data_IF_746265557447
#
_entry.id   IF_746265557447
#
_cell.length_a   1.000
_cell.length_b   1.000
_cell.length_c   1.000
_cell.angle_alpha   90.00
_cell.angle_beta   90.00
_cell.angle_gamma   90.00
#
_symmetry.space_group_name_H-M   'P 1'
#
loop_
_entity.id
_entity.type
_entity.pdbx_description
1 polymer ?
#
# COMPACT_ATOMS: atom_id res chain seq x y z
N UNK A 1 -17.66 14.26 -15.27
CA UNK A 1 -16.60 13.20 -15.11
C UNK A 1 -17.02 11.72 -15.73
N UNK A 2 -16.33 11.68 -17.11
CA UNK A 2 -16.06 10.02 -17.60
C UNK A 2 -14.83 9.06 -16.95
N UNK A 3 -14.89 7.68 -16.84
CA UNK A 3 -14.02 7.15 -16.13
C UNK A 3 -12.29 7.34 -16.87
N UNK A 4 -12.44 7.59 -18.15
CA UNK A 4 -11.68 7.97 -19.10
C UNK A 4 -10.11 8.96 -18.68
N UNK A 5 -11.30 10.01 -18.32
CA UNK A 5 -10.79 11.37 -17.92
C UNK A 5 -10.61 11.21 -16.25
N UNK A 6 -10.86 10.59 -15.51
CA UNK A 6 -10.61 10.09 -14.07
C UNK A 6 -8.99 9.38 -14.19
N UNK A 7 -9.04 8.35 -15.54
CA UNK A 7 -7.93 7.14 -15.58
C UNK A 7 -6.38 8.05 -16.10
N UNK A 8 -6.83 8.84 -17.12
CA UNK A 8 -5.42 10.27 -17.21
C UNK A 8 -5.42 11.00 -16.39
N UNK A 9 -6.35 11.33 -15.49
CA UNK A 9 -6.01 12.65 -14.91
C UNK A 9 -4.83 11.55 -13.41
N UNK A 10 -5.37 10.61 -13.38
CA UNK A 10 -4.72 9.66 -12.71
C UNK A 10 -3.66 9.45 -12.49
N UNK A 11 -3.10 9.00 -14.23
CA UNK A 11 -1.66 8.66 -14.64
C UNK A 11 -1.15 9.44 -15.04
N UNK A 12 -1.71 11.07 -14.72
CA UNK A 12 -0.96 12.09 -14.84
C UNK A 12 0.06 12.33 -13.45
N UNK A 13 -0.61 12.54 -12.59
CA UNK A 13 -0.28 12.29 -11.14
C UNK A 13 0.64 11.53 -10.75
N UNK A 14 0.32 10.21 -11.49
CA UNK A 14 1.54 9.46 -11.12
C UNK A 14 2.41 9.74 -11.54
N UNK A 15 3.07 10.62 -12.62
CA UNK A 15 3.96 10.13 -13.29
C UNK A 15 5.02 11.84 -12.91
N UNK A 16 3.80 12.90 -12.54
CA UNK A 16 4.20 13.94 -12.06
C UNK A 16 5.08 13.80 -10.73
N UNK A 17 4.12 12.91 -9.59
CA UNK A 17 4.90 12.15 -8.11
C UNK A 17 6.23 11.57 -8.61
N UNK A 18 6.06 10.84 -9.47
CA UNK A 18 7.45 10.08 -9.58
C UNK A 18 8.41 10.46 -10.11
N UNK A 19 8.46 11.60 -10.99
CA UNK A 19 9.13 12.36 -11.26
C UNK A 19 10.12 13.29 -10.34
N UNK A 20 9.17 13.67 -9.44
CA UNK A 20 9.47 15.11 -8.31
C UNK A 20 10.11 14.27 -7.24
N UNK A 21 9.91 13.01 -6.63
CA UNK A 21 10.36 12.53 -5.44
C UNK A 21 11.23 11.08 -5.90
N UNK A 22 12.12 11.40 -5.04
CA UNK A 22 13.92 10.21 -4.87
C UNK A 22 13.05 9.20 -4.72
N UNK A 23 11.95 8.63 -3.67
CA UNK A 23 11.93 7.29 -3.42
C UNK A 23 10.42 6.84 -2.87
N UNK A 24 9.69 7.24 -4.00
CA UNK A 24 8.44 7.43 -3.87
C UNK A 24 8.37 5.33 -3.57
N UNK A 25 7.37 5.17 -3.10
CA UNK A 25 6.50 3.70 -2.84
C UNK A 25 5.00 4.01 -2.81
N UNK A 26 4.10 2.89 -2.95
CA UNK A 26 2.58 2.45 -2.81
C UNK A 26 2.03 1.30 -1.86
N UNK A 27 0.99 2.31 -0.94
CA UNK A 27 0.40 1.49 -0.11
C UNK A 27 -0.83 0.42 -0.85
N UNK A 28 -0.62 -0.86 -0.42
CA UNK A 28 -1.38 -1.78 -1.01
C UNK A 28 -1.83 -2.65 0.31
N UNK A 29 -3.60 -2.93 0.15
CA UNK A 29 -4.15 -3.49 1.07
C UNK A 29 -4.58 -4.86 0.65
N UNK A 30 -4.41 -5.07 -0.74
CA UNK A 30 -5.23 -5.85 -1.32
C UNK A 30 -6.87 -5.83 -1.49
N UNK A 31 -7.49 -4.17 -0.83
CA UNK A 31 -8.35 -3.94 -0.91
C UNK A 31 -8.31 -3.47 -2.32
N UNK A 32 -9.66 -3.10 -3.00
CA UNK A 32 -10.27 -3.07 -4.01
C UNK A 32 -9.93 -1.53 -4.49
N UNK A 33 -9.98 -0.23 -3.72
CA UNK A 33 -9.05 0.95 -4.13
C UNK A 33 -7.77 0.83 -4.32
N UNK A 34 -6.81 0.26 -3.35
CA UNK A 34 -5.86 0.22 -3.31
C UNK A 34 -5.50 -0.99 -4.61
N UNK A 35 -5.94 -1.87 -4.87
CA UNK A 35 -5.56 -2.60 -6.06
C UNK A 35 -5.90 -2.12 -7.55
N UNK A 36 -6.71 -0.86 -7.59
CA UNK A 36 -6.95 -0.15 -8.36
C UNK A 36 -5.82 0.87 -8.85
N UNK A 37 -5.66 1.72 -7.74
CA UNK A 37 -4.58 2.49 -7.16
C UNK A 37 -3.43 1.78 -8.42
N UNK A 38 -3.08 0.36 -7.98
CA UNK A 38 -1.63 0.14 -7.98
C UNK A 38 -1.81 -0.11 -9.37
N UNK A 39 -2.84 -0.69 -10.11
CA UNK A 39 -3.25 -1.14 -11.39
C UNK A 39 -2.93 0.32 -12.49
N UNK A 40 -3.52 1.26 -11.84
CA UNK A 40 -3.03 2.91 -12.32
C UNK A 40 -1.87 3.29 -12.75
N UNK A 41 -0.82 2.83 -10.99
CA UNK A 41 0.54 2.64 -11.85
C UNK A 41 1.32 1.91 -12.70
N UNK A 42 0.74 0.51 -12.44
CA UNK A 42 1.34 -0.14 -13.76
C UNK A 42 0.54 0.18 -15.34
N UNK A 43 -0.16 0.67 -15.29
CA UNK A 43 -0.52 1.42 -16.55
C UNK A 43 0.40 2.78 -16.98
N UNK A 44 0.63 3.51 -16.02
CA UNK A 44 1.23 4.63 -15.90
C UNK A 44 2.81 4.55 -16.29
N UNK A 45 3.21 3.08 -15.89
CA UNK A 45 5.04 2.69 -16.84
C UNK A 45 4.66 1.45 -17.27
N UNK A 46 3.51 1.44 -18.16
CA UNK A 46 3.17 0.51 -19.16
C UNK A 46 3.31 -0.85 -18.84
N UNK A 47 2.95 -1.50 -17.75
CA UNK A 47 3.24 -2.96 -17.04
C UNK A 47 3.93 -3.34 -16.02
N UNK A 48 4.92 -2.23 -15.93
CA UNK A 48 5.66 -2.14 -14.72
C UNK A 48 5.01 -1.46 -13.19
N UNK A 49 5.88 -1.32 -12.19
CA UNK A 49 5.72 -0.24 -11.25
C UNK A 49 7.15 -0.29 -11.27
N UNK A 50 7.72 0.74 -10.85
CA UNK A 50 8.97 1.18 -10.76
C UNK A 50 9.83 1.68 -9.19
N UNK A 51 8.75 1.93 -8.70
CA UNK A 51 9.28 1.62 -6.75
C UNK A 51 8.19 0.82 -6.49
N UNK A 52 8.82 0.70 -5.11
CA UNK A 52 8.13 -0.56 -4.00
C UNK A 52 6.79 -0.39 -3.44
N UNK A 53 6.19 -1.69 -3.58
CA UNK A 53 4.82 -1.54 -3.20
C UNK A 53 4.37 -2.17 -1.72
N UNK A 54 4.28 -1.20 -1.10
CA UNK A 54 4.28 -1.83 0.62
C UNK A 54 2.81 -2.23 0.82
N UNK A 55 3.06 -3.34 1.53
CA UNK A 55 1.99 -3.93 2.52
C UNK A 55 1.89 -4.09 3.70
N UNK A 56 1.12 -3.66 4.80
CA UNK A 56 1.31 -3.77 6.23
C UNK A 56 0.80 -4.82 6.57
N UNK A 57 1.46 -5.79 7.05
CA UNK A 57 0.75 -7.02 7.46
C UNK A 57 0.52 -7.00 9.32
N UNK A 58 -1.06 -7.57 9.60
CA UNK A 58 -1.21 -7.14 10.29
C UNK A 58 -0.81 -8.44 12.02
N UNK A 59 -0.82 -9.52 10.77
CA UNK A 59 -1.13 -11.11 10.93
C UNK A 59 -2.63 -11.53 11.28
N UNK A 60 -3.63 -10.86 11.01
CA UNK A 60 -4.82 -10.94 11.17
C UNK A 60 -5.96 -10.91 10.03
N UNK A 61 -5.30 -11.28 8.67
CA UNK A 61 -5.90 -11.09 7.37
C UNK A 61 -6.19 -12.86 7.07
N UNK A 62 -7.26 -12.78 6.36
CA UNK A 62 -7.71 -14.01 5.41
C UNK A 62 -6.61 -14.51 4.91
N UNK A 63 -6.29 -16.02 5.12
CA UNK A 63 -5.72 -16.59 3.99
C UNK A 63 -5.93 -16.22 2.93
N UNK A 64 -6.93 -16.20 2.09
CA UNK A 64 -6.94 -15.64 0.68
C UNK A 64 -6.87 -14.44 0.21
N UNK A 65 -6.62 -13.76 1.41
CA UNK A 65 -5.93 -12.34 1.00
C UNK A 65 -4.10 -12.46 0.80
N UNK A 66 -3.28 -13.35 1.62
CA UNK A 66 -2.14 -13.47 1.40
C UNK A 66 -1.74 -14.43 -0.10
N UNK A 67 -2.51 -15.48 -0.34
CA UNK A 67 -2.55 -16.26 -1.45
C UNK A 67 -3.05 -15.13 -2.73
N UNK A 68 -4.02 -13.72 -2.70
CA UNK A 68 -3.93 -13.03 -3.62
C UNK A 68 -2.66 -12.25 -3.83
N UNK A 69 -2.32 -11.77 -2.85
CA UNK A 69 -1.24 -10.70 -2.74
C UNK A 69 0.03 -11.25 -2.90
N UNK A 70 0.84 -12.61 -3.22
CA UNK A 70 1.73 -13.14 -3.72
C UNK A 70 1.14 -13.93 -5.13
N UNK A 71 0.14 -14.61 -5.32
CA UNK A 71 0.14 -14.53 -6.73
C UNK A 71 -0.27 -13.56 -7.18
N UNK A 72 -0.32 -12.15 -7.25
CA UNK A 72 -0.46 -10.49 -7.35
C UNK A 72 0.70 -10.40 -7.98
N UNK A 73 1.83 -10.21 -6.75
CA UNK A 73 3.26 -10.00 -6.90
C UNK A 73 3.86 -10.33 -7.66
N UNK A 74 4.05 -12.33 -7.89
CA UNK A 74 4.69 -12.39 -8.98
C UNK A 74 4.00 -12.52 -10.07
N UNK A 75 2.43 -12.47 -10.62
CA UNK A 75 2.52 -12.74 -11.80
C UNK A 75 2.61 -10.98 -12.60
N UNK A 76 2.77 -9.80 -11.54
CA UNK A 76 3.15 -8.33 -11.84
C UNK A 76 4.64 -8.02 -11.72
N UNK A 77 5.42 -8.87 -11.13
CA UNK A 77 7.08 -8.86 -10.49
C UNK A 77 7.08 -7.30 -10.38
N UNK A 78 6.43 -7.02 -9.37
CA UNK A 78 6.66 -5.68 -8.60
C UNK A 78 7.34 -6.08 -7.27
N UNK A 79 8.40 -4.85 -6.60
CA UNK A 79 9.10 -5.19 -5.22
C UNK A 79 7.87 -5.29 -4.41
N UNK A 80 7.82 -6.32 -3.51
CA UNK A 80 6.56 -6.34 -2.65
C UNK A 80 7.49 -6.22 -0.94
N UNK A 81 7.23 -5.10 -0.64
CA UNK A 81 7.80 -4.82 0.54
C UNK A 81 6.74 -5.27 1.71
N UNK A 82 7.24 -6.02 2.96
CA UNK A 82 5.67 -6.59 3.80
C UNK A 82 6.43 -5.86 4.86
N UNK A 83 5.99 -4.90 5.34
CA UNK A 83 6.01 -4.10 6.82
C UNK A 83 5.23 -4.66 7.90
N UNK A 84 5.97 -4.88 9.02
CA UNK A 84 5.41 -5.58 10.39
C UNK A 84 5.40 -4.80 11.40
N UNK A 85 5.13 -4.52 12.97
CA UNK A 85 5.63 -4.02 13.80
C UNK A 85 5.81 -5.41 14.73
N UNK A 86 6.92 -5.66 14.48
CA UNK A 86 7.78 -7.81 15.12
C UNK A 86 7.16 -7.42 16.73
N UNK A 87 7.73 -6.36 16.96
CA UNK A 87 7.69 -6.16 18.89
C UNK A 87 6.08 -6.44 19.04
N UNK A 88 5.42 -5.06 18.49
CA UNK A 88 4.10 -5.38 18.80
C UNK A 88 3.57 -7.29 18.51
N UNK A 89 3.96 -7.83 17.51
CA UNK A 89 3.40 -8.86 17.37
C UNK A 89 4.08 -9.76 18.05
N UNK A 90 5.23 -10.10 18.64
CA UNK A 90 5.79 -10.66 19.87
C UNK A 90 5.55 -10.06 21.33
N UNK A 91 4.82 -9.45 21.66
CA UNK A 91 3.92 -8.85 22.83
C UNK A 91 2.74 -9.31 22.89
N UNK A 92 2.08 -10.15 21.37
CA UNK A 92 0.69 -10.58 21.44
C UNK A 92 -0.16 -9.80 21.59
N UNK A 93 0.43 -8.27 20.69
CA UNK A 93 -1.09 -7.47 20.46
C UNK A 93 -2.24 -7.33 20.00
N UNK A 94 -3.19 -7.77 19.53
CA UNK A 94 -4.64 -8.32 19.24
C UNK A 94 -5.10 -7.40 19.14
N UNK A 95 -6.55 -7.74 18.19
CA UNK A 95 -7.61 -7.23 18.53
C UNK A 95 -8.33 -6.86 20.24
N UNK A 96 -8.20 -8.13 20.60
CA UNK A 96 -8.37 -8.13 22.47
C UNK A 96 -8.05 -6.67 23.21
N UNK A 97 -6.75 -6.34 22.76
CA UNK A 97 -6.59 -4.95 23.52
C UNK A 97 -7.31 -3.84 23.01
N UNK A 98 -8.37 -4.24 22.29
CA UNK A 98 -9.08 -2.74 21.57
C UNK A 98 -8.73 -2.04 20.16
N UNK A 99 -9.63 -2.31 19.29
CA UNK A 99 -9.58 -1.75 17.82
C UNK A 99 -8.46 -0.38 17.89
N UNK A 100 -8.40 0.33 18.23
CA UNK A 100 -7.75 1.82 18.24
C UNK A 100 -6.27 1.46 18.79
N UNK A 101 -6.16 0.96 19.77
CA UNK A 101 -4.76 0.21 20.02
C UNK A 101 -3.67 -0.75 19.32
N UNK A 102 -4.84 -1.89 19.23
CA UNK A 102 -4.14 -2.94 17.97
C UNK A 102 -3.92 -2.38 16.78
N UNK A 103 -4.98 -1.01 16.37
CA UNK A 103 -4.74 -0.47 14.77
C UNK A 103 -3.32 0.41 14.87
N UNK A 104 -3.07 1.09 15.77
CA UNK A 104 -1.82 1.69 16.15
C UNK A 104 -0.33 1.12 16.33
N UNK A 105 -0.57 0.28 16.43
CA UNK A 105 0.93 -0.44 16.67
C UNK A 105 0.97 -1.49 15.45
N UNK A 106 0.23 -2.46 15.50
CA UNK A 106 0.18 -2.82 14.30
C UNK A 106 0.06 -2.33 12.77
N UNK A 107 -0.67 -1.01 12.44
CA UNK A 107 -0.72 -0.34 11.25
C UNK A 107 0.21 0.60 11.18
N UNK A 108 -0.19 1.62 11.99
CA UNK A 108 0.76 3.21 11.90
C UNK A 108 1.88 3.21 12.60
N UNK A 109 2.37 2.13 13.81
CA UNK A 109 3.49 1.94 14.13
C UNK A 109 4.37 1.05 13.08
N UNK A 110 3.92 0.37 12.53
CA UNK A 110 4.68 -0.75 11.28
C UNK A 110 4.88 0.41 10.24
N UNK A 111 3.62 1.04 9.87
CA UNK A 111 4.10 1.59 8.33
C UNK A 111 5.10 3.06 8.80
N UNK A 112 5.22 3.51 10.01
CA UNK A 112 6.18 4.70 10.29
C UNK A 112 7.80 3.82 10.23
N UNK A 113 7.68 3.24 11.38
CA UNK A 113 8.85 2.21 10.97
C UNK A 113 9.61 1.53 9.46
N UNK A 114 8.57 1.38 8.78
CA UNK A 114 8.78 1.30 7.21
C UNK A 114 9.43 1.94 6.41
N UNK A 115 8.58 3.32 6.35
CA UNK A 115 9.18 4.47 5.99
C UNK A 115 10.74 5.05 6.36
N UNK A 116 10.56 5.09 8.00
CA UNK A 116 11.82 5.71 8.44
C UNK A 116 12.96 4.74 8.15
N UNK A 117 13.16 3.34 8.21
CA UNK A 117 13.66 2.43 7.28
C UNK A 117 14.38 2.35 5.97
N UNK A 118 13.51 2.58 5.29
CA UNK A 118 13.36 2.73 4.09
C UNK A 118 13.69 3.97 3.16
N UNK A 119 13.24 5.12 3.81
CA UNK A 119 13.80 6.43 3.89
C UNK A 119 12.64 6.88 2.51
N UNK A 120 11.04 6.74 2.65
CA UNK A 120 10.51 6.95 1.40
C UNK A 120 10.05 8.44 1.03
N UNK A 121 10.39 8.96 0.21
CA UNK A 121 10.01 10.64 0.46
C UNK A 121 8.59 10.83 0.11
N UNK A 122 7.88 9.76 -0.66
CA UNK A 122 6.72 10.04 -1.18
C UNK A 122 6.01 8.90 -0.58
N UNK A 123 4.65 8.60 -0.76
CA UNK A 123 3.89 7.13 -0.24
C UNK A 123 2.29 7.54 -1.51
N UNK A 124 2.09 6.79 -2.56
CA UNK A 124 0.96 6.63 -3.21
C UNK A 124 -0.19 5.99 -2.37
N UNK A 125 -1.35 7.01 -2.00
CA UNK A 125 -2.12 6.32 -0.85
C UNK A 125 -3.60 6.07 -2.10
N UNK A 126 -4.86 5.47 -1.62
CA UNK A 126 -5.83 5.10 -2.68
C UNK A 126 -7.36 5.56 -1.65
N UNK A 127 -6.49 6.77 -0.76
CA UNK A 127 -7.53 7.47 0.04
C UNK A 127 -8.53 8.51 -0.51
N UNK A 128 -9.73 8.08 -1.03
CA UNK A 128 -11.09 8.75 -2.01
C UNK A 128 -11.85 10.37 -0.92
N UNK A 129 -12.40 11.33 -1.65
CA UNK A 129 -12.50 12.17 -1.10
C UNK A 129 -14.52 11.78 -0.50
N UNK A 130 -14.86 10.74 -1.30
CA UNK A 130 -16.11 10.75 -0.93
C UNK A 130 -16.05 8.98 0.17
N UNK A 131 -15.13 9.07 0.69
CA UNK A 131 -14.65 8.00 1.89
C UNK A 131 -14.82 8.62 3.00
N UNK A 132 -16.08 8.08 3.90
CA UNK A 132 -16.04 8.66 5.24
C UNK A 132 -15.28 7.71 6.47
N UNK A 133 -14.40 8.36 7.20
CA UNK A 133 -14.02 7.87 8.34
C UNK A 133 -14.79 7.91 9.85
#
# INVERSE_FOLDING_TARGET
MELKELENRSIYIIREAYAEFDNPAILWSMGKDSTTALWLCRKAFFGKIPFPVIHIDTGYKFKQMYEFRDRIAEEWGFDLVIARNEEAIKAGVGPEDGKLECCTKLKTEALMQCIDKRGFDALFLAIRRDEHG
#
